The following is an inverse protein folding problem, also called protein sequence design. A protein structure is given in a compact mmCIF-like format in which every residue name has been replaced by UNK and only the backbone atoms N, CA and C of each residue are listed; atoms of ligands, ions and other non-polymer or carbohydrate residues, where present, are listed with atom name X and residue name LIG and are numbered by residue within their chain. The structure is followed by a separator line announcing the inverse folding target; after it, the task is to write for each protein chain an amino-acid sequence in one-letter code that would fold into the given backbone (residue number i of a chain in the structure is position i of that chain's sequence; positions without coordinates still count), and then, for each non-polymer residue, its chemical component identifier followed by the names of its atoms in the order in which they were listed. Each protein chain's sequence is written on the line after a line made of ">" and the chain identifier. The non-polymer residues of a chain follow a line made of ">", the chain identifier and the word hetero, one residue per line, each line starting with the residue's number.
data_IF_391672675793
#
_entry.id   IF_391672675793
#
_cell.length_a   1.000
_cell.length_b   1.000
_cell.length_c   1.000
_cell.angle_alpha   90.00
_cell.angle_beta   90.00
_cell.angle_gamma   90.00
#
_symmetry.space_group_name_H-M   'P 1'
#
loop_
_entity.id
_entity.type
_entity.pdbx_description
1 polymer ?
#
# COMPACT_ATOMS: atom_id res chain seq x y z
N UNK A 1 39.08 -2.28 23.16
CA UNK A 1 38.95 -2.22 21.73
C UNK A 1 37.99 -2.86 21.68
N UNK A 2 36.78 -1.89 21.64
CA UNK A 2 35.75 -2.20 21.24
C UNK A 2 35.39 -2.09 19.65
N UNK A 3 35.28 -3.55 19.42
CA UNK A 3 34.92 -4.05 18.07
C UNK A 3 33.29 -3.14 17.60
N UNK A 4 33.33 -1.95 17.09
CA UNK A 4 32.54 -1.71 16.96
C UNK A 4 31.53 -2.47 15.50
N UNK A 5 31.09 -3.08 15.76
CA UNK A 5 30.26 -4.10 14.75
C UNK A 5 29.83 -2.95 13.87
N UNK A 6 30.14 -2.85 12.92
CA UNK A 6 29.65 -2.19 11.54
C UNK A 6 28.75 -2.53 11.29
N UNK A 7 27.75 -1.80 11.33
CA UNK A 7 26.17 -2.30 10.65
C UNK A 7 26.44 -2.40 9.30
N UNK A 8 26.65 -3.75 9.19
CA UNK A 8 26.44 -3.82 7.30
C UNK A 8 25.17 -3.13 6.30
N UNK A 9 25.23 -2.34 5.64
CA UNK A 9 24.41 -1.80 4.84
C UNK A 9 23.43 -2.48 4.21
N UNK A 10 22.90 -2.72 4.42
CA UNK A 10 21.38 -3.72 3.50
C UNK A 10 21.62 -3.79 1.79
N UNK A 11 21.97 -4.69 1.68
CA UNK A 11 21.96 -4.95 -0.02
C UNK A 11 20.78 -5.11 -0.85
N UNK A 12 20.40 -3.81 -1.46
CA UNK A 12 19.58 -3.81 -2.44
C UNK A 12 19.48 -5.28 -4.13
N UNK A 13 18.70 -6.20 -3.39
CA UNK A 13 18.61 -7.20 -4.40
C UNK A 13 17.56 -7.31 -6.10
N UNK A 14 16.45 -7.23 -5.17
CA UNK A 14 15.12 -6.64 -6.15
C UNK A 14 14.72 -5.39 -5.96
N UNK A 15 14.01 -4.54 -7.04
CA UNK A 15 12.79 -3.79 -7.05
C UNK A 15 12.35 -3.90 -7.87
N UNK A 16 10.30 -4.56 -7.31
CA UNK A 16 9.52 -5.00 -7.68
C UNK A 16 8.66 -4.07 -8.78
N UNK A 17 9.45 -3.25 -9.84
CA UNK A 17 8.31 -2.53 -10.52
C UNK A 17 7.17 -2.53 -10.79
N UNK A 18 6.72 -3.26 -11.08
CA UNK A 18 5.60 -4.15 -11.62
C UNK A 18 4.33 -4.10 -9.98
N UNK A 19 5.23 -4.15 -9.26
CA UNK A 19 3.99 -3.67 -7.85
C UNK A 19 3.75 -2.79 -8.03
N UNK A 20 5.04 -1.66 -7.47
CA UNK A 20 5.25 -0.27 -7.49
C UNK A 20 3.81 0.40 -8.61
N UNK A 21 3.79 0.18 -9.41
CA UNK A 21 3.06 0.26 -11.06
C UNK A 21 1.52 -0.04 -10.99
N UNK A 22 1.50 -1.14 -10.16
CA UNK A 22 -0.20 -1.18 -9.58
C UNK A 22 -0.83 -0.65 -8.39
N UNK A 23 0.27 -0.86 -7.36
CA UNK A 23 -0.02 0.31 -6.06
C UNK A 23 -0.11 1.94 -6.54
N UNK A 24 0.19 2.29 -7.27
CA UNK A 24 0.22 3.60 -7.88
C UNK A 24 -0.90 3.49 -9.04
N UNK A 25 -0.93 3.28 -9.66
CA UNK A 25 -2.38 2.91 -10.66
C UNK A 25 -3.43 2.42 -9.75
N UNK A 26 -3.76 1.57 -8.74
CA UNK A 26 -4.74 1.40 -7.50
C UNK A 26 -4.99 2.64 -6.66
N UNK A 27 -4.12 3.13 -6.45
CA UNK A 27 -3.83 4.49 -5.03
C UNK A 27 -4.95 5.54 -6.37
N UNK A 28 -4.27 5.97 -7.71
CA UNK A 28 -4.90 7.02 -8.62
C UNK A 28 -6.92 6.41 -8.63
N UNK A 29 -6.72 5.39 -8.48
CA UNK A 29 -8.43 4.96 -8.47
C UNK A 29 -9.49 5.31 -7.42
N UNK A 30 -8.47 6.13 -6.32
CA UNK A 30 -9.30 6.24 -4.97
C UNK A 30 -9.56 8.35 -5.58
N UNK A 31 -8.60 8.63 -6.65
CA UNK A 31 -8.84 9.88 -6.14
C UNK A 31 -10.34 11.02 -6.65
N UNK A 32 -11.38 9.88 -7.55
CA UNK A 32 -12.26 10.71 -8.08
C UNK A 32 -13.38 10.93 -6.07
N UNK A 33 -12.95 9.53 -5.52
CA UNK A 33 -13.94 9.49 -4.49
C UNK A 33 -12.96 10.35 -3.24
N UNK A 34 -12.01 11.00 -3.27
CA UNK A 34 -11.28 11.55 -2.43
C UNK A 34 -11.99 13.34 -2.80
N UNK A 35 -12.04 13.52 -4.11
CA UNK A 35 -13.02 15.01 -4.75
C UNK A 35 -14.19 14.76 -4.33
N UNK A 36 -15.21 13.48 -3.96
CA UNK A 36 -16.31 13.65 -3.64
C UNK A 36 -16.44 13.89 -2.09
N UNK A 37 -15.47 13.57 -1.40
CA UNK A 37 -15.33 13.86 0.15
C UNK A 37 -14.77 15.32 0.29
N UNK A 38 -13.95 15.47 -0.63
CA UNK A 38 -14.21 17.20 -0.76
C UNK A 38 -15.12 17.90 -0.88
N UNK A 39 -16.04 17.62 -1.75
CA UNK A 39 -17.37 18.23 -2.17
C UNK A 39 -18.39 18.10 -1.33
N UNK A 40 -18.30 17.29 -0.41
CA UNK A 40 -19.23 17.29 0.46
C UNK A 40 -18.68 17.83 1.70
N UNK A 41 -17.86 17.72 1.85
CA UNK A 41 -16.73 18.89 2.90
C UNK A 41 -17.26 20.33 2.63
N UNK A 42 -16.51 20.75 1.61
CA UNK A 42 -16.88 22.09 1.09
C UNK A 42 -18.53 22.34 1.18
N UNK A 43 -19.34 21.71 0.26
CA UNK A 43 -20.76 22.26 0.86
C UNK A 43 -21.32 22.67 2.08
N UNK A 44 -20.75 21.69 3.69
CA UNK A 44 -20.16 22.12 4.51
C UNK A 44 -20.33 23.44 5.13
N UNK A 45 -19.54 24.21 4.40
CA UNK A 45 -18.93 25.53 4.61
C UNK A 45 -17.41 25.47 5.96
N UNK A 46 -17.63 24.62 6.12
CA UNK A 46 -16.37 24.66 7.26
C UNK A 46 -15.26 24.96 7.10
N UNK A 47 -14.84 25.44 5.70
CA UNK A 47 -13.43 26.29 5.59
C UNK A 47 -12.91 24.99 4.50
N UNK A 48 -11.86 25.24 4.52
CA UNK A 48 -11.10 24.57 3.46
C UNK A 48 -10.88 23.00 3.65
N UNK A 49 -10.64 22.41 2.01
CA UNK A 49 -10.10 20.64 2.39
C UNK A 49 -8.35 20.70 2.34
N UNK A 50 -7.80 20.33 3.54
CA UNK A 50 -6.57 20.42 3.81
C UNK A 50 -6.31 19.02 4.20
N UNK A 51 -4.77 19.02 4.27
CA UNK A 51 -4.42 17.38 3.98
C UNK A 51 -4.30 17.14 5.98
N UNK A 52 -4.84 18.14 6.91
CA UNK A 52 -5.20 17.64 7.84
C UNK A 52 -6.66 17.38 8.27
N UNK A 53 -7.61 18.25 7.67
CA UNK A 53 -9.03 17.80 7.40
C UNK A 53 -8.82 16.41 6.18
N UNK A 54 -8.15 16.08 5.29
CA UNK A 54 -8.41 14.72 4.98
C UNK A 54 -7.89 13.66 5.78
N UNK A 55 -6.80 13.74 6.35
CA UNK A 55 -6.50 12.68 7.19
C UNK A 55 -7.21 12.32 8.38
N UNK A 56 -8.02 13.30 9.03
CA UNK A 56 -8.29 13.72 10.40
C UNK A 56 -10.21 12.64 9.68
N UNK A 57 -10.71 13.02 9.11
CA UNK A 57 -11.72 12.34 8.22
C UNK A 57 -11.57 10.86 7.76
N UNK A 58 -10.45 10.26 7.32
CA UNK A 58 -9.85 8.85 7.06
C UNK A 58 -9.58 7.99 8.26
N UNK A 59 -8.86 8.60 9.76
CA UNK A 59 -8.27 8.08 10.58
C UNK A 59 -9.55 8.01 12.00
N UNK A 60 -10.67 9.28 11.88
CA UNK A 60 -10.95 9.85 12.99
C UNK A 60 -12.71 9.58 12.49
N UNK A 61 -13.11 9.45 11.35
CA UNK A 61 -14.26 9.56 10.94
C UNK A 61 -14.98 11.23 10.65
N UNK A 62 -16.20 10.66 10.82
CA UNK A 62 -16.80 12.34 10.47
C UNK A 62 -17.29 13.03 11.45
N UNK A 63 -17.12 12.32 13.16
CA UNK A 63 -17.47 13.01 14.18
C UNK A 63 -17.34 14.24 14.66
N UNK A 64 -15.79 14.57 14.57
CA UNK A 64 -15.79 16.00 14.69
C UNK A 64 -16.04 17.21 13.82
N UNK A 65 -16.03 16.48 12.33
CA UNK A 65 -16.62 17.49 11.29
C UNK A 65 -18.40 17.45 11.62
N UNK A 66 -19.24 16.84 11.92
CA UNK A 66 -20.61 16.85 12.75
C UNK A 66 -21.01 17.44 13.34
N UNK A 67 -19.91 17.95 14.82
CA UNK A 67 -19.88 18.58 15.72
C UNK A 67 -20.00 19.58 15.20
N UNK A 68 -19.03 20.29 14.66
CA UNK A 68 -18.94 21.74 14.22
C UNK A 68 -19.58 22.30 13.70
N UNK A 69 -20.44 21.18 12.59
CA UNK A 69 -21.51 22.17 11.67
C UNK A 69 -22.63 22.13 12.55
N UNK A 70 -23.18 21.20 13.60
CA UNK A 70 -24.15 21.63 14.17
C UNK A 70 -23.64 22.44 15.46
N UNK A 71 -22.97 22.72 15.83
CA UNK A 71 -22.52 24.04 16.78
C UNK A 71 -22.64 24.96 16.23
N UNK A 72 -21.83 25.46 14.69
CA UNK A 72 -21.89 26.67 14.17
C UNK A 72 -23.47 27.06 13.25
N UNK A 73 -23.99 26.16 13.20
CA UNK A 73 -25.48 26.23 12.60
C UNK A 73 -26.49 26.68 13.96
N UNK A 74 -26.23 26.12 15.05
CA UNK A 74 -26.92 26.74 16.42
C UNK A 74 -26.37 27.74 16.80
N UNK A 75 -24.93 28.36 16.84
CA UNK A 75 -24.60 29.17 17.24
C UNK A 75 -25.16 30.71 16.55
N UNK A 76 -25.62 30.19 15.20
CA UNK A 76 -25.91 30.93 13.54
C UNK A 76 -27.49 31.14 14.49
N UNK A 77 -27.90 30.02 14.65
CA UNK A 77 -29.96 30.51 14.74
C UNK A 77 -30.14 31.09 15.67
N UNK A 78 -29.13 31.17 16.92
CA UNK A 78 -29.50 31.75 17.99
C UNK A 78 -28.94 33.21 18.34
N UNK A 79 -27.88 33.61 17.12
CA UNK A 79 -27.65 35.17 16.77
C UNK A 79 -28.77 35.84 16.05
N UNK A 80 -29.32 35.17 15.53
CA UNK A 80 -30.63 35.37 14.14
C UNK A 80 -32.02 35.91 15.14
N UNK A 81 -32.30 35.74 16.21
CA UNK A 81 -32.90 35.95 17.27
C UNK A 81 -34.59 35.54 17.00
N UNK A 82 -34.47 34.60 16.20
CA UNK A 82 -35.73 33.87 15.72
C UNK A 82 -36.47 33.17 16.84
N UNK A 83 -37.18 33.06 16.75
CA UNK A 83 -38.28 32.57 17.93
C UNK A 83 -39.30 30.98 17.65
N UNK A 84 -39.20 30.97 16.02
CA UNK A 84 -39.62 29.97 15.17
C UNK A 84 -39.13 29.01 15.55
N UNK A 85 -39.68 27.74 16.38
CA UNK A 85 -39.12 26.20 16.38
C UNK A 85 -38.68 25.49 15.01
N UNK A 86 -40.16 25.98 14.22
CA UNK A 86 -40.21 24.75 12.90
C UNK A 86 -39.13 25.24 12.54
N UNK A 87 -38.82 26.53 12.19
CA UNK A 87 -37.72 26.68 11.27
C UNK A 87 -36.00 26.54 11.56
N UNK A 88 -36.09 26.26 12.86
CA UNK A 88 -34.59 25.56 13.96
C UNK A 88 -34.57 24.14 13.12
N UNK A 89 -35.92 23.78 13.43
CA UNK A 89 -36.02 22.01 12.99
C UNK A 89 -35.16 21.90 11.34
N UNK A 90 -35.96 22.98 10.71
CA UNK A 90 -35.52 22.91 9.06
C UNK A 90 -34.23 23.31 8.85
N UNK A 91 -33.79 23.97 9.62
CA UNK A 91 -32.14 24.25 9.28
C UNK A 91 -31.17 22.96 9.80
N UNK A 92 -31.60 22.71 11.17
CA UNK A 92 -30.52 21.20 11.56
C UNK A 92 -30.95 20.52 10.84
N UNK A 93 -32.43 19.89 9.97
CA UNK A 93 -32.38 18.99 9.39
C UNK A 93 -31.67 19.08 8.15
N UNK A 94 -31.40 20.31 7.40
CA UNK A 94 -30.69 20.38 6.21
C UNK A 94 -28.97 20.30 6.80
N UNK A 95 -28.57 20.61 7.66
CA UNK A 95 -27.04 20.42 8.55
C UNK A 95 -27.01 18.92 8.57
N UNK A 96 -28.06 18.20 9.06
CA UNK A 96 -27.65 16.71 9.11
C UNK A 96 -27.95 16.02 7.60
N UNK A 97 -28.51 16.57 6.67
CA UNK A 97 -28.38 15.76 5.38
C UNK A 97 -27.06 16.11 5.22
N UNK A 98 -26.07 17.64 5.16
CA UNK A 98 -25.14 17.56 4.61
C UNK A 98 -23.68 16.91 5.27
N UNK A 99 -24.03 16.26 6.72
CA UNK A 99 -23.53 15.52 7.40
C UNK A 99 -23.30 13.57 7.05
N UNK A 100 -24.34 13.40 6.30
CA UNK A 100 -25.02 12.32 5.83
C UNK A 100 -24.14 12.25 4.71
N UNK A 101 -24.10 13.27 3.56
CA UNK A 101 -23.52 13.17 2.51
C UNK A 101 -21.80 12.56 2.59
N UNK A 102 -21.51 13.61 3.69
CA UNK A 102 -19.97 13.18 4.16
C UNK A 102 -19.77 12.01 4.47
N UNK A 103 -20.69 11.06 5.40
CA UNK A 103 -20.53 10.01 5.82
C UNK A 103 -20.65 9.16 4.93
N UNK A 104 -21.09 9.08 4.06
CA UNK A 104 -21.34 8.13 2.86
C UNK A 104 -20.21 8.41 1.69
N UNK A 105 -19.88 9.36 1.39
CA UNK A 105 -18.68 9.97 1.09
C UNK A 105 -17.34 9.10 1.27
N UNK A 106 -17.22 9.40 2.70
CA UNK A 106 -16.16 9.17 3.31
C UNK A 106 -16.47 7.44 3.29
N UNK A 107 -17.52 6.81 3.67
CA UNK A 107 -17.58 5.19 3.98
C UNK A 107 -17.51 4.46 2.72
N UNK A 108 -17.76 5.12 1.15
CA UNK A 108 -17.61 4.51 0.27
C UNK A 108 -16.04 4.79 -0.46
N UNK A 109 -15.00 5.78 0.39
CA UNK A 109 -13.57 5.93 0.32
C UNK A 109 -12.98 4.80 0.97
N UNK A 110 -13.63 4.35 1.93
CA UNK A 110 -12.60 3.03 3.33
C UNK A 110 -13.12 2.34 2.47
N UNK A 111 -14.59 1.55 2.10
CA UNK A 111 -14.77 0.81 1.89
C UNK A 111 -13.78 0.48 0.47
N UNK A 112 -13.71 1.21 -0.44
CA UNK A 112 -13.22 1.06 -1.94
C UNK A 112 -11.55 1.10 -1.48
N UNK A 113 -11.07 1.45 -0.63
CA UNK A 113 -9.22 1.42 -0.47
C UNK A 113 -9.66 0.05 0.67
N UNK A 114 -10.64 -0.47 1.15
CA UNK A 114 -10.42 -1.99 1.73
C UNK A 114 -10.93 -3.00 1.26
N UNK A 115 -11.51 -2.65 0.22
CA UNK A 115 -11.68 -4.20 -1.23
C UNK A 115 -10.76 -4.30 -1.84
N UNK A 116 -10.07 -5.84 -1.81
CA UNK A 116 -8.93 -6.19 -2.52
C UNK A 116 -9.66 -7.39 -3.14
N UNK A 117 -9.58 -6.90 -4.66
CA UNK A 117 -9.76 -8.62 -5.47
C UNK A 117 -8.10 -9.07 -4.72
N UNK A 118 -8.38 -11.02 -4.46
CA UNK A 118 -7.61 -11.23 -3.98
C UNK A 118 -6.22 -10.98 -4.25
N UNK A 119 -5.16 -11.04 -3.57
CA UNK A 119 -3.85 -10.46 -4.24
C UNK A 119 -3.33 -9.61 -5.06
N UNK A 120 -4.18 -8.52 -4.76
CA UNK A 120 -4.28 -7.32 -5.28
C UNK A 120 -2.93 -6.34 -4.37
N UNK A 121 -2.34 -5.64 -4.42
CA UNK A 121 -1.30 -4.69 -4.12
C UNK A 121 -2.21 -3.56 -3.64
N UNK A 122 -2.39 -3.15 -2.44
CA UNK A 122 -3.12 -1.85 -1.89
C UNK A 122 -1.84 -0.48 -2.07
N UNK A 123 -2.61 0.25 -2.20
CA UNK A 123 -1.80 1.66 -1.79
C UNK A 123 -2.78 2.34 -0.33
N UNK A 124 -2.14 2.54 0.83
CA UNK A 124 -2.95 3.01 1.77
C UNK A 124 -3.18 4.48 1.98
N UNK A 125 -4.32 4.74 2.21
CA UNK A 125 -4.38 5.86 1.82
C UNK A 125 -3.58 7.15 2.62
N UNK A 126 -2.73 6.77 3.32
CA UNK A 126 -1.95 7.56 4.41
C UNK A 126 -1.09 8.38 3.11
N UNK A 127 -0.22 7.17 2.23
CA UNK A 127 0.26 7.83 0.87
C UNK A 127 0.05 8.92 -0.01
N UNK A 128 -1.73 9.09 0.10
CA UNK A 128 -2.04 9.85 -0.24
C UNK A 128 -2.10 11.86 -0.01
N UNK A 129 -1.93 12.72 -0.59
CA UNK A 129 -2.02 13.65 0.44
C UNK A 129 -2.88 15.19 -0.73
N UNK A 130 -3.34 15.91 0.01
CA UNK A 130 -4.15 16.95 -0.55
C UNK A 130 -3.01 18.26 -0.69
N UNK A 131 -3.25 18.80 -2.19
CA UNK A 131 -2.86 19.27 -2.68
C UNK A 131 -2.77 21.13 -1.96
N UNK A 132 -2.22 22.22 -2.51
CA UNK A 132 -2.67 23.54 -2.46
C UNK A 132 -4.01 23.63 -2.81
N UNK A 133 -4.44 23.22 -4.20
CA UNK A 133 -5.45 23.46 -4.99
C UNK A 133 -6.73 22.23 -4.10
N UNK A 134 -6.22 21.79 -3.07
CA UNK A 134 -7.22 20.69 -2.57
C UNK A 134 -7.55 19.43 -3.10
N UNK A 135 -6.77 19.06 -4.28
CA UNK A 135 -6.89 17.99 -5.10
C UNK A 135 -5.97 17.01 -4.50
N UNK A 136 -6.20 15.76 -4.65
CA UNK A 136 -5.15 14.52 -4.20
C UNK A 136 -4.24 14.13 -5.07
N UNK A 137 -3.10 13.85 -4.48
CA UNK A 137 -1.82 13.44 -4.88
C UNK A 137 -1.18 12.56 -4.51
N UNK A 138 0.58 12.01 -5.39
CA UNK A 138 0.67 10.87 -4.19
C UNK A 138 2.01 11.53 -4.77
N UNK A 139 2.60 11.88 -3.97
CA UNK A 139 4.14 13.26 -3.52
C UNK A 139 5.49 11.87 -3.88
N UNK A 140 6.71 12.81 -4.38
CA UNK A 140 7.52 12.02 -4.14
C UNK A 140 8.35 11.47 -2.89
N UNK A 141 7.96 11.68 -2.18
CA UNK A 141 8.46 11.20 -0.87
C UNK A 141 7.39 10.10 -0.36
N UNK A 142 6.44 10.31 -0.76
CA UNK A 142 5.34 8.76 -0.92
C UNK A 142 5.67 7.74 -1.77
N UNK A 143 5.90 8.11 -2.80
CA UNK A 143 6.43 7.23 -3.75
C UNK A 143 7.69 6.67 -3.45
N UNK A 144 8.79 7.32 -3.10
CA UNK A 144 10.06 6.91 -2.04
C UNK A 144 9.62 5.97 -1.35
N UNK A 145 8.97 6.37 -0.73
CA UNK A 145 8.58 5.24 0.75
C UNK A 145 7.77 3.93 0.35
N UNK A 146 6.88 4.19 -0.46
CA UNK A 146 6.15 2.84 -1.50
C UNK A 146 7.34 1.86 -1.66
N UNK A 147 8.49 2.72 -2.24
CA UNK A 147 9.38 1.27 -3.13
C UNK A 147 10.00 0.92 -1.81
N UNK A 148 10.18 1.88 -0.65
CA UNK A 148 11.25 1.21 0.38
C UNK A 148 10.32 0.22 1.08
N UNK A 149 9.13 0.57 1.30
CA UNK A 149 7.91 -0.22 2.65
C UNK A 149 7.85 -1.41 1.97
N UNK A 150 7.58 -1.35 0.45
CA UNK A 150 7.04 -2.72 -0.18
C UNK A 150 7.22 -3.26 -1.89
N UNK A 151 8.28 -2.75 -2.22
CA UNK A 151 8.27 -2.88 -3.48
C UNK A 151 9.98 -3.33 -3.59
N UNK A 152 11.16 -2.68 -2.51
CA UNK A 152 12.57 -3.11 -2.35
C UNK A 152 12.55 -4.46 -1.58
N UNK A 153 13.88 -4.91 -2.14
CA UNK A 153 13.77 -6.34 -1.79
C UNK A 153 15.53 -6.17 -0.95
N UNK A 154 15.65 -6.63 0.56
CA UNK A 154 17.22 -5.85 0.63
C UNK A 154 17.72 -7.63 1.76
N UNK A 155 19.14 -7.86 1.43
CA UNK A 155 19.71 -8.77 2.20
C UNK A 155 20.19 -7.51 3.49
N UNK A 156 20.17 -8.33 4.65
CA UNK A 156 20.13 -7.34 5.79
C UNK A 156 21.17 -7.72 6.54
N UNK A 157 21.26 -9.20 6.56
CA UNK A 157 22.01 -10.62 7.72
C UNK A 157 23.43 -11.24 6.45
N UNK A 158 24.72 -11.35 7.16
CA UNK A 158 25.66 -12.52 6.59
C UNK A 158 24.86 -13.28 5.93
N UNK A 159 23.82 -13.81 6.72
CA UNK A 159 23.31 -15.39 6.85
C UNK A 159 22.38 -15.21 4.93
N UNK A 160 21.97 -14.09 4.90
CA UNK A 160 21.26 -13.70 4.07
C UNK A 160 22.08 -13.38 2.56
N UNK A 161 23.09 -12.73 2.93
CA UNK A 161 23.91 -12.48 1.72
C UNK A 161 24.92 -14.47 1.54
N UNK A 162 25.23 -14.78 2.40
CA UNK A 162 25.13 -16.06 2.39
C UNK A 162 24.69 -17.31 0.98
N UNK A 163 23.17 -16.78 1.61
CA UNK A 163 22.27 -18.05 0.93
C UNK A 163 21.95 -17.51 -0.28
N UNK A 164 21.69 -16.27 -0.13
CA UNK A 164 21.57 -15.64 -1.67
C UNK A 164 22.40 -16.10 -3.11
N UNK A 165 23.77 -15.75 -2.34
CA UNK A 165 25.35 -16.02 -3.19
C UNK A 165 24.92 -17.92 -3.86
N UNK A 166 24.41 -18.64 -2.56
CA UNK A 166 24.43 -20.38 -3.13
C UNK A 166 23.46 -20.46 -3.58
N UNK A 167 22.24 -19.57 -3.67
CA UNK A 167 20.95 -19.94 -4.82
C UNK A 167 21.43 -19.57 -6.01
N UNK A 168 22.24 -18.19 -6.17
CA UNK A 168 23.15 -17.60 -7.71
C UNK A 168 23.49 -18.90 -7.91
N UNK A 169 24.74 -19.20 -7.40
CA UNK A 169 25.17 -20.38 -8.04
C UNK A 169 24.50 -21.80 -8.71
N UNK A 170 23.94 -21.89 -8.02
CA UNK A 170 22.56 -22.80 -8.34
C UNK A 170 21.58 -22.58 -9.70
N UNK A 171 21.33 -21.23 -9.29
CA UNK A 171 20.30 -20.78 -10.67
C UNK A 171 21.47 -20.64 -11.85
N UNK A 172 22.85 -20.44 -11.13
CA UNK A 172 23.55 -20.73 -12.78
C UNK A 172 23.94 -21.70 -13.39
N UNK A 173 23.84 -23.01 -12.19
CA UNK A 173 24.23 -24.15 -12.85
C UNK A 173 22.98 -24.67 -13.74
N UNK A 174 21.84 -24.57 -12.91
CA UNK A 174 20.74 -24.93 -13.79
C UNK A 174 20.51 -24.12 -14.75
N UNK A 175 20.95 -23.01 -15.40
CA UNK A 175 20.34 -22.67 -16.50
C UNK A 175 21.34 -22.62 -17.78
N UNK A 176 23.21 -23.53 -17.60
CA UNK A 176 23.63 -24.11 -18.05
C UNK A 176 23.63 -24.91 -18.47
N UNK A 177 23.21 -26.05 -17.06
CA UNK A 177 22.78 -27.58 -17.88
C UNK A 177 20.97 -27.47 -18.71
N UNK A 178 20.39 -26.42 -18.12
CA UNK A 178 18.80 -26.26 -19.25
C UNK A 178 19.78 -26.04 -20.78
N UNK A 179 21.09 -24.86 -20.89
CA UNK A 179 21.27 -24.64 -22.47
C UNK A 179 21.59 -26.02 -22.99
N UNK A 180 22.62 -26.67 -22.42
CA UNK A 180 23.24 -27.60 -22.91
C UNK A 180 22.55 -28.64 -23.15
N UNK A 181 21.33 -29.02 -22.49
CA UNK A 181 20.28 -29.91 -22.75
C UNK A 181 19.68 -29.27 -24.22
N UNK A 182 19.25 -28.28 -23.97
CA UNK A 182 18.31 -27.61 -24.88
C UNK A 182 19.34 -27.61 -26.31
N UNK A 183 20.45 -27.66 -26.50
CA UNK A 183 21.80 -27.40 -27.33
C UNK A 183 21.83 -29.22 -27.88
N UNK A 184 21.67 -29.63 -27.22
CA UNK A 184 21.95 -31.42 -27.32
C UNK A 184 20.54 -32.14 -27.88
N UNK A 185 19.11 -31.18 -28.08
CA UNK A 185 17.95 -32.02 -28.36
C UNK A 185 17.61 -32.82 -27.47
N UNK A 186 18.29 -32.51 -25.95
CA UNK A 186 17.41 -33.84 -25.40
C UNK A 186 16.13 -33.19 -24.73
N UNK A 187 15.48 -34.51 -24.51
CA UNK A 187 13.98 -34.17 -24.33
C UNK A 187 14.05 -33.73 -22.81
N UNK A 188 13.44 -32.43 -22.49
CA UNK A 188 13.16 -32.24 -21.09
C UNK A 188 12.15 -33.13 -20.79
N UNK A 189 12.13 -33.72 -19.30
CA UNK A 189 10.73 -34.34 -18.64
C UNK A 189 10.20 -33.04 -18.06
N UNK A 190 8.78 -33.53 -18.39
CA UNK A 190 7.37 -32.28 -18.18
C UNK A 190 7.26 -32.55 -16.62
N UNK A 191 7.11 -33.47 -16.42
CA UNK A 191 7.38 -33.97 -14.76
C UNK A 191 8.60 -34.25 -14.06
N UNK A 192 9.08 -34.02 -13.39
CA UNK A 192 9.96 -33.84 -12.55
C UNK A 192 9.49 -34.61 -11.36
N UNK A 193 10.10 -35.60 -10.39
CA UNK A 193 9.52 -36.22 -9.40
C UNK A 193 9.66 -35.19 -8.40
N UNK A 194 8.08 -35.50 -7.02
CA UNK A 194 8.06 -34.81 -6.01
C UNK A 194 9.36 -35.17 -4.86
N UNK A 195 10.63 -34.32 -5.05
CA UNK A 195 11.58 -34.62 -4.02
C UNK A 195 11.30 -33.41 -3.34
N UNK A 196 11.63 -33.54 -1.67
CA UNK A 196 12.01 -32.10 -1.11
C UNK A 196 13.13 -31.13 -1.68
N UNK A 197 13.88 -31.44 -2.60
CA UNK A 197 14.87 -30.52 -2.81
C UNK A 197 14.19 -29.95 -4.03
N UNK A 198 13.68 -30.32 -5.19
CA UNK A 198 12.85 -29.98 -6.11
C UNK A 198 11.86 -28.75 -5.66
N UNK A 199 11.15 -29.28 -4.60
CA UNK A 199 10.05 -27.91 -3.85
C UNK A 199 10.54 -26.76 -3.41
N UNK A 200 11.97 -26.97 -2.89
CA UNK A 200 12.81 -25.94 -2.12
C UNK A 200 12.95 -25.35 -3.68
N UNK A 201 13.63 -25.89 -4.36
CA UNK A 201 14.29 -25.15 -5.55
C UNK A 201 13.37 -24.44 -6.65
N UNK A 202 12.03 -24.72 -6.71
CA UNK A 202 10.46 -24.35 -6.87
C UNK A 202 11.12 -23.02 -6.08
N UNK A 203 10.60 -22.98 -5.36
CA UNK A 203 10.31 -21.71 -4.36
C UNK A 203 11.50 -20.98 -4.25
N UNK A 204 12.62 -21.09 -4.41
CA UNK A 204 14.01 -20.54 -4.32
C UNK A 204 14.31 -20.00 -6.07
N UNK A 205 14.34 -20.84 -6.67
CA UNK A 205 14.11 -20.30 -8.04
C UNK A 205 13.13 -20.11 -9.19
N UNK A 206 13.59 -18.92 -9.69
CA UNK A 206 12.42 -18.35 -10.81
C UNK A 206 13.09 -18.69 -12.11
N UNK A 207 11.86 -19.55 -13.01
CA UNK A 207 12.29 -19.83 -14.35
C UNK A 207 11.94 -17.93 -15.59
N UNK A 208 13.30 -17.09 -15.78
CA UNK A 208 12.32 -16.10 -16.62
C UNK A 208 13.27 -16.08 -18.20
N UNK A 209 12.54 -16.15 -19.13
CA UNK A 209 13.24 -16.07 -20.61
C UNK A 209 14.05 -17.01 -20.64
N UNK A 210 13.91 -18.29 -20.54
CA UNK A 210 15.19 -19.76 -20.76
C UNK A 210 16.03 -19.38 -18.92
N UNK A 211 15.88 -18.80 -18.86
CA UNK A 211 17.26 -18.56 -17.58
C UNK A 211 16.39 -18.65 -16.10
N UNK A 212 17.41 -19.49 -14.90
CA UNK A 212 16.85 -19.64 -13.48
C UNK A 212 17.05 -18.35 -12.59
N UNK A 213 16.49 -17.46 -12.21
CA UNK A 213 17.33 -16.65 -10.81
C UNK A 213 16.46 -16.80 -9.63
N UNK A 214 17.54 -16.40 -8.55
CA UNK A 214 16.61 -16.46 -7.46
C UNK A 214 15.73 -16.17 -7.06
N UNK A 215 14.78 -16.51 -6.55
CA UNK A 215 13.23 -15.02 -6.04
C UNK A 215 13.72 -14.73 -4.78
N UNK A 216 14.11 -13.14 -5.20
CA UNK A 216 14.36 -12.35 -3.85
C UNK A 216 13.82 -12.44 -2.45
N UNK A 217 12.60 -12.56 -2.67
CA UNK A 217 11.60 -12.68 -1.89
C UNK A 217 11.88 -14.16 -0.88
N UNK A 218 12.10 -15.00 -1.18
CA UNK A 218 12.28 -16.43 -0.52
C UNK A 218 13.87 -16.31 0.49
N UNK A 219 14.77 -15.62 -0.06
CA UNK A 219 15.95 -15.33 0.93
C UNK A 219 15.81 -15.07 2.46
N UNK A 220 15.20 -13.81 2.64
CA UNK A 220 14.66 -13.58 3.90
C UNK A 220 13.98 -14.32 4.65
N UNK A 221 12.71 -14.75 3.97
CA UNK A 221 11.62 -15.82 4.59
C UNK A 221 13.10 -17.12 4.80
N UNK A 222 13.80 -17.90 4.35
CA UNK A 222 14.25 -18.87 5.26
C UNK A 222 14.97 -18.43 5.99
N UNK A 223 15.92 -17.37 5.88
CA UNK A 223 16.54 -16.65 7.08
C UNK A 223 15.73 -17.19 8.49
N UNK A 224 14.38 -16.33 8.07
CA UNK A 224 13.51 -16.27 9.45
C UNK A 224 13.08 -16.82 9.91
N UNK A 225 12.92 -18.46 8.92
CA UNK A 225 11.60 -19.41 9.43
C UNK A 225 12.54 -20.35 10.09
N UNK A 226 13.95 -20.43 9.85
CA UNK A 226 14.81 -20.80 10.69
C UNK A 226 14.87 -20.57 12.29
N UNK A 227 15.01 -18.99 12.56
CA UNK A 227 14.90 -18.83 13.43
C UNK A 227 14.15 -18.96 14.12
N UNK A 228 12.63 -19.32 13.45
CA UNK A 228 11.30 -19.67 14.25
C UNK A 228 11.32 -20.81 14.82
N UNK A 229 12.21 -21.75 14.55
CA UNK A 229 12.31 -23.28 14.33
C UNK A 229 13.11 -24.01 15.71
N UNK A 230 13.60 -22.65 16.73
CA UNK A 230 14.26 -23.56 17.63
C UNK A 230 13.85 -22.58 18.94
#
# INVERSE_FOLDING_TARGET
>A
MENIIQAQQPILISEKEGLYNTMLTNGRKLFPLIRKVKEAYLNMKMGEFSNEVFTGLISGGTASAEERLITDVTERYEALNLRSETMKNEILADAYRLVEELKRAVAALRTQANVSSMGEPRLPLSFISINGEGEPEIKEEAKERIREDYCRVYLRTPEEVSLHAKLQAVAGTCSDLLRELQGNRYPLPTVLGSSPVFEVLKSALQAKDGEFSVNPDFVGWAVQAHKRKL
#
